data_IF_338230271977
#
_entry.id   IF_338230271977
#
_cell.length_a   1.000
_cell.length_b   1.000
_cell.length_c   1.000
_cell.angle_alpha   90.00
_cell.angle_beta   90.00
_cell.angle_gamma   90.00
#
_symmetry.space_group_name_H-M   'P 1'
#
loop_
_entity.id
_entity.type
_entity.pdbx_description
1 polymer ?
#
# COMPACT_ATOMS: atom_id res chain seq x y z
N UNK A 1 -16.81 13.12 4.13
CA UNK A 1 -17.00 12.87 2.43
C UNK A 1 -17.67 12.44 1.44
N UNK A 2 -17.28 10.94 1.58
CA UNK A 2 -18.01 10.02 0.96
C UNK A 2 -19.15 9.83 1.66
N UNK A 3 -19.83 9.56 2.61
CA UNK A 3 -20.79 9.42 3.15
C UNK A 3 -21.82 10.85 2.76
N UNK A 4 -21.26 12.16 3.21
CA UNK A 4 -22.29 13.24 2.56
C UNK A 4 -22.67 13.44 0.89
N UNK A 5 -21.65 12.75 0.47
CA UNK A 5 -21.99 12.29 -1.22
C UNK A 5 -22.54 11.53 -1.90
N UNK A 6 -22.93 10.36 -0.73
CA UNK A 6 -23.37 9.16 -1.52
C UNK A 6 -22.33 8.03 -2.36
N UNK A 7 -21.30 8.79 -2.27
CA UNK A 7 -19.23 7.71 -3.15
C UNK A 7 -18.99 6.70 -2.34
N UNK A 8 -19.25 5.22 -2.85
CA UNK A 8 -18.48 4.17 -2.64
C UNK A 8 -17.30 4.45 -1.97
N UNK A 9 -17.03 3.63 -1.27
CA UNK A 9 -15.24 3.84 -1.17
C UNK A 9 -14.59 2.29 -1.63
N UNK A 10 -13.54 2.60 -2.05
CA UNK A 10 -13.16 1.42 -2.73
C UNK A 10 -11.19 1.41 -1.95
N UNK A 11 -11.39 0.38 -1.45
CA UNK A 11 -10.01 0.16 -0.61
C UNK A 11 -8.72 -0.20 -1.90
N UNK A 12 -7.44 0.37 -1.81
CA UNK A 12 -6.45 -0.04 -2.61
C UNK A 12 -5.15 -0.16 -1.61
N UNK A 13 -3.89 -0.50 -2.16
CA UNK A 13 -2.97 -0.64 -0.99
C UNK A 13 -1.60 0.04 -1.45
N UNK A 14 -1.95 0.83 -2.93
CA UNK A 14 -0.57 1.91 -3.37
C UNK A 14 0.63 0.68 -3.95
N UNK A 15 0.02 -0.21 -5.11
CA UNK A 15 1.48 -1.78 -4.53
C UNK A 15 2.79 -0.92 -5.77
N UNK A 16 3.66 -1.49 -5.07
CA UNK A 16 4.98 -0.70 -5.40
C UNK A 16 5.89 -2.03 -6.09
N UNK A 17 5.60 -3.04 -5.97
CA UNK A 17 6.30 -4.50 -5.54
C UNK A 17 5.33 -5.79 -5.63
N UNK A 18 5.65 -7.09 -5.62
CA UNK A 18 4.87 -7.99 -5.99
C UNK A 18 4.97 -8.91 -4.93
N UNK A 19 5.84 -9.32 -4.55
CA UNK A 19 5.33 -10.03 -2.81
C UNK A 19 6.17 -9.08 -1.50
N UNK A 20 5.99 -9.29 -0.37
CA UNK A 20 6.45 -9.02 0.61
C UNK A 20 8.08 -8.61 0.96
N UNK A 21 8.46 -9.96 0.17
CA UNK A 21 9.87 -9.84 0.26
C UNK A 21 10.96 -8.98 -1.38
N UNK A 22 9.50 -8.53 -1.68
CA UNK A 22 10.38 -7.34 -2.49
C UNK A 22 10.74 -5.75 -2.26
N UNK A 23 10.53 -5.64 -1.24
CA UNK A 23 10.89 -4.29 -0.48
C UNK A 23 12.58 -4.13 -0.57
N UNK A 24 13.48 -4.72 -0.53
CA UNK A 24 14.70 -4.27 -0.59
C UNK A 24 14.87 -4.56 -2.22
N UNK A 25 14.58 -5.31 -2.87
CA UNK A 25 14.83 -4.59 -4.08
C UNK A 25 14.99 -3.69 -4.83
N UNK A 26 13.31 -3.08 -4.29
CA UNK A 26 12.32 -1.96 -4.77
C UNK A 26 12.69 -0.89 -3.79
N UNK A 27 13.93 -1.25 -2.61
CA UNK A 27 14.90 -0.12 -1.71
C UNK A 27 15.37 0.60 -2.53
N UNK A 28 16.42 -0.54 -3.29
CA UNK A 28 17.80 -0.20 -4.20
C UNK A 28 17.15 0.33 -5.66
N UNK A 29 16.28 0.04 -5.92
CA UNK A 29 15.38 0.94 -7.42
C UNK A 29 15.57 2.11 -7.55
N UNK A 30 14.98 2.73 -6.05
CA UNK A 30 14.18 4.20 -5.73
C UNK A 30 16.11 4.76 -5.43
N UNK A 31 16.98 3.69 -4.88
CA UNK A 31 18.43 4.15 -4.82
C UNK A 31 19.12 4.78 -6.38
N UNK A 32 18.68 3.96 -7.37
CA UNK A 32 19.12 4.02 -8.39
C UNK A 32 18.41 5.22 -8.92
N UNK A 33 17.06 5.33 -8.88
CA UNK A 33 16.35 6.08 -9.35
C UNK A 33 16.71 7.65 -9.34
N UNK A 34 17.64 8.09 -8.04
CA UNK A 34 17.64 9.04 -7.25
C UNK A 34 19.24 9.50 -6.89
N UNK A 35 20.04 8.26 -7.50
CA UNK A 35 21.37 8.66 -7.65
C UNK A 35 21.81 8.74 -6.22
N UNK A 36 21.05 7.79 -5.08
CA UNK A 36 21.88 7.97 -3.81
C UNK A 36 21.85 6.81 -3.35
N UNK A 37 23.13 6.52 -2.32
CA UNK A 37 23.60 5.40 -1.81
C UNK A 37 22.95 4.46 -0.90
N UNK A 38 22.46 3.70 -1.10
CA UNK A 38 21.52 2.68 0.25
C UNK A 38 22.42 2.64 1.49
N UNK A 39 23.76 3.16 1.75
CA UNK A 39 24.03 3.74 3.19
C UNK A 39 23.83 4.85 3.25
N UNK A 40 23.29 5.78 2.67
CA UNK A 40 22.72 7.33 2.99
C UNK A 40 21.33 7.28 3.72
N UNK A 41 21.24 7.97 5.04
CA UNK A 41 20.18 7.73 6.08
C UNK A 41 19.29 8.85 5.18
N UNK A 42 19.93 9.79 4.34
CA UNK A 42 18.93 10.48 3.08
C UNK A 42 18.40 9.95 1.81
N UNK A 43 18.66 8.81 1.63
CA UNK A 43 17.89 7.54 0.70
C UNK A 43 16.54 7.85 0.33
N UNK A 44 15.67 7.87 -0.56
CA UNK A 44 14.31 7.94 -0.82
C UNK A 44 14.29 6.29 -0.24
N UNK A 45 12.32 6.13 0.36
CA UNK A 45 12.14 5.58 0.71
C UNK A 45 10.75 5.47 1.09
N UNK A 46 10.03 4.04 1.72
CA UNK A 46 8.91 4.42 1.41
C UNK A 46 8.76 4.33 2.99
N UNK A 47 7.34 4.60 3.57
CA UNK A 47 7.59 4.48 4.67
C UNK A 47 7.57 3.29 5.81
N UNK A 48 7.22 2.12 4.85
CA UNK A 48 7.59 1.19 5.54
C UNK A 48 7.07 -0.28 4.12
N UNK A 49 7.26 -1.56 4.48
CA UNK A 49 7.64 -2.25 3.57
C UNK A 49 6.46 -3.13 3.11
N UNK A 50 4.91 -1.92 3.57
CA UNK A 50 3.75 -2.57 3.22
C UNK A 50 2.73 -2.82 2.07
N UNK A 51 3.65 -2.44 1.06
CA UNK A 51 3.54 -1.68 -0.33
C UNK A 51 3.37 -2.65 -1.47
N UNK A 52 2.76 -4.27 -1.19
CA UNK A 52 3.15 -5.72 -2.09
C UNK A 52 1.75 -5.40 -2.49
N UNK A 53 1.21 -6.30 -3.00
CA UNK A 53 0.05 -7.10 -3.59
C UNK A 53 -0.08 -8.09 -2.21
N UNK A 54 -1.12 -7.30 -1.85
CA UNK A 54 -1.98 -8.17 -0.55
C UNK A 54 -3.33 -9.29 -0.85
N UNK A 55 -3.18 -10.45 -0.17
CA UNK A 55 -4.75 -11.25 -0.30
C UNK A 55 -5.34 -9.71 0.49
N UNK A 56 -6.92 -10.82 0.52
CA UNK A 56 -7.99 -10.26 0.67
C UNK A 56 -7.71 -10.13 2.14
N UNK A 57 -7.81 -11.12 3.18
CA UNK A 57 -7.40 -10.98 4.40
C UNK A 57 -6.37 -10.16 5.22
N UNK A 58 -5.26 -9.83 4.19
CA UNK A 58 -4.26 -9.32 4.47
C UNK A 58 -4.83 -7.81 4.44
N UNK A 59 -5.45 -7.59 3.33
CA UNK A 59 -6.19 -6.17 3.01
C UNK A 59 -6.96 -5.56 4.42
N UNK A 60 -8.02 -6.49 4.37
CA UNK A 60 -9.02 -6.55 5.47
C UNK A 60 -7.92 -6.17 7.17
N UNK A 61 -6.98 -6.93 7.62
CA UNK A 61 -6.49 -6.77 8.58
C UNK A 61 -5.52 -5.46 8.53
N UNK A 62 -4.94 -4.82 7.36
CA UNK A 62 -4.20 -3.85 7.44
C UNK A 62 -5.53 -2.51 7.62
N UNK A 63 -6.71 -2.90 7.36
CA UNK A 63 -7.85 -1.69 7.58
C UNK A 63 -8.58 -1.58 8.75
N UNK A 64 -8.92 -2.83 9.14
CA UNK A 64 -9.91 -2.76 10.47
C UNK A 64 -10.11 -2.35 11.46
N UNK A 65 -8.42 -2.47 11.74
CA UNK A 65 -7.81 -2.19 13.15
C UNK A 65 -8.03 -0.11 13.36
N UNK A 66 -7.81 0.52 12.02
CA UNK A 66 -7.57 1.67 12.51
C UNK A 66 -9.43 2.15 11.72
N UNK A 67 -10.10 1.71 11.44
CA UNK A 67 -11.41 2.14 10.45
C UNK A 67 -12.34 1.05 10.53
N UNK A 68 -13.86 1.90 10.58
CA UNK A 68 -14.86 0.23 10.56
C UNK A 68 -15.09 0.64 9.07
N UNK A 69 -14.81 0.01 8.15
CA UNK A 69 -14.85 0.00 6.74
C UNK A 69 -16.54 -1.02 6.43
N UNK A 70 -17.39 -0.47 5.66
CA UNK A 70 -18.37 -1.26 5.33
C UNK A 70 -17.60 -2.57 4.14
N UNK A 71 -17.75 -3.53 4.33
CA UNK A 71 -17.41 -5.15 3.64
C UNK A 71 -17.36 -4.48 2.14
N UNK A 72 -18.48 -3.68 1.39
CA UNK A 72 -18.65 -3.30 -0.02
C UNK A 72 -17.28 -2.82 -0.22
N UNK A 73 -16.77 -2.10 0.72
CA UNK A 73 -15.10 -0.77 0.47
C UNK A 73 -14.09 -1.71 0.00
N UNK A 74 -14.33 -3.57 -0.01
CA UNK A 74 -13.37 -4.51 -0.25
C UNK A 74 -13.94 -5.76 -1.75
N UNK A 75 -15.07 -5.14 -1.72
CA UNK A 75 -15.90 -5.36 -2.90
C UNK A 75 -16.26 -4.75 -4.12
N UNK A 76 -16.02 -3.59 -4.22
CA UNK A 76 -16.30 -2.55 -5.08
C UNK A 76 -15.32 -2.24 -5.98
N UNK A 77 -13.91 -3.03 -5.91
CA UNK A 77 -12.81 -3.42 -6.59
C UNK A 77 -13.35 -4.61 -7.60
N UNK A 78 -14.31 -5.65 -7.41
CA UNK A 78 -14.86 -6.44 -8.44
C UNK A 78 -15.47 -6.19 -9.09
N UNK A 79 -16.02 -5.10 -9.73
CA UNK A 79 -17.44 -4.39 -10.70
C UNK A 79 -16.29 -3.86 -10.90
#
# INVERSE_FOLDING_TARGET
>A
WADKFGIGLLATNDVHYVKAEDADPHEMLLCVQTGESIKSDKRMRLSDQSYFLKSREQMEATFRPYIDLPASAFDNSLR
#
